data_IF_142531230728
#
_entry.id   IF_142531230728
#
_cell.length_a   1.000
_cell.length_b   1.000
_cell.length_c   1.000
_cell.angle_alpha   90.00
_cell.angle_beta   90.00
_cell.angle_gamma   90.00
#
_symmetry.space_group_name_H-M   'P 1'
#
loop_
_entity.id
_entity.type
_entity.pdbx_description
1 polymer ?
#
# COMPACT_ATOMS: atom_id res chain seq x y z
N UNK A 1 -1.89 17.17 34.86
CA UNK A 1 -2.31 16.83 34.07
C UNK A 1 -1.76 17.41 32.62
N UNK A 2 -1.39 17.00 31.76
CA UNK A 2 -1.14 17.34 30.50
C UNK A 2 -1.38 18.36 30.01
N UNK A 3 -1.24 18.85 28.67
CA UNK A 3 -1.83 20.58 28.46
C UNK A 3 -2.94 19.41 27.66
N UNK A 4 -2.64 18.33 27.20
CA UNK A 4 -3.75 17.77 26.59
C UNK A 4 -4.90 17.14 27.16
N UNK A 5 -4.32 17.04 28.38
CA UNK A 5 -5.54 16.33 29.39
C UNK A 5 -5.45 14.90 29.47
N UNK A 6 -4.35 14.06 28.60
CA UNK A 6 -4.63 12.80 28.33
C UNK A 6 -3.52 12.14 29.35
N UNK A 7 -3.07 12.70 30.04
CA UNK A 7 -1.64 11.91 30.92
C UNK A 7 -2.10 12.93 32.41
N UNK A 8 -1.57 11.96 33.57
CA UNK A 8 -1.66 13.00 34.58
C UNK A 8 -0.45 12.26 35.91
N UNK A 9 -0.03 13.28 36.15
CA UNK A 9 1.80 13.14 36.83
C UNK A 9 0.97 13.15 38.62
N UNK A 10 1.72 12.14 39.13
CA UNK A 10 1.82 12.23 40.54
C UNK A 10 3.02 11.54 40.75
N UNK A 11 3.45 12.47 42.02
CA UNK A 11 4.90 12.40 42.71
C UNK A 11 4.67 12.12 43.73
N UNK A 12 5.59 10.82 44.02
CA UNK A 12 5.31 9.74 45.70
C UNK A 12 6.36 10.52 46.64
N UNK A 13 5.60 11.14 47.25
CA UNK A 13 5.92 11.73 48.76
C UNK A 13 6.22 10.70 49.93
N UNK A 14 7.58 10.07 50.70
CA UNK A 14 7.59 9.68 51.99
C UNK A 14 6.95 8.51 52.34
N UNK A 15 7.55 6.95 51.41
CA UNK A 15 8.35 6.29 52.31
C UNK A 15 8.78 4.78 51.99
N UNK A 16 9.79 4.43 52.33
CA UNK A 16 10.64 2.95 51.92
C UNK A 16 10.29 3.05 50.31
N UNK A 17 11.78 3.16 49.90
CA UNK A 17 12.23 2.54 48.34
C UNK A 17 12.00 4.03 47.34
N UNK A 18 10.89 4.42 47.00
CA UNK A 18 9.79 5.29 45.88
C UNK A 18 10.03 7.02 45.82
N UNK A 19 10.65 7.05 46.97
CA UNK A 19 10.42 8.62 47.20
C UNK A 19 10.81 9.30 46.38
N UNK A 20 11.86 8.81 45.64
CA UNK A 20 12.08 9.82 44.20
C UNK A 20 11.56 9.65 42.71
N UNK A 21 10.12 8.96 42.94
CA UNK A 21 9.94 8.24 41.39
C UNK A 21 7.89 9.04 41.57
N UNK A 22 8.33 9.93 40.30
CA UNK A 22 7.17 10.33 39.87
C UNK A 22 6.47 9.38 39.25
N UNK A 23 5.20 9.21 38.84
CA UNK A 23 4.21 8.32 38.04
C UNK A 23 3.37 8.79 36.94
N UNK A 24 3.34 8.89 36.16
CA UNK A 24 2.42 8.91 35.17
C UNK A 24 1.47 7.88 34.35
N UNK A 25 0.24 8.23 34.67
CA UNK A 25 -1.03 7.80 34.26
C UNK A 25 -1.55 8.16 33.11
N UNK A 26 -2.51 7.53 32.66
CA UNK A 26 -3.49 8.22 31.47
C UNK A 26 -4.43 8.05 32.29
N UNK A 27 -4.96 9.30 31.44
CA UNK A 27 -6.59 10.03 32.64
C UNK A 27 -7.70 9.51 32.52
N UNK A 28 -8.03 8.63 31.32
CA UNK A 28 -9.05 8.19 31.19
C UNK A 28 -9.05 7.07 31.33
N UNK A 29 -7.89 6.30 31.85
CA UNK A 29 -7.87 4.65 32.36
C UNK A 29 -7.35 4.40 33.72
N UNK A 30 -6.77 5.47 34.14
CA UNK A 30 -5.76 5.42 35.07
C UNK A 30 -4.89 4.05 35.06
N UNK A 31 -4.32 4.32 33.83
CA UNK A 31 -3.21 2.94 33.70
C UNK A 31 -1.58 3.95 33.40
N UNK A 32 -1.02 3.15 34.19
CA UNK A 32 0.34 3.38 34.63
C UNK A 32 1.06 3.46 33.64
N UNK A 33 1.48 4.86 33.24
CA UNK A 33 2.35 4.99 31.36
C UNK A 33 4.01 4.96 32.20
N UNK A 34 3.71 5.61 32.89
CA UNK A 34 5.64 5.76 33.24
C UNK A 34 5.86 5.98 34.69
N UNK A 35 7.62 5.81 34.65
CA UNK A 35 7.25 5.94 35.93
C UNK A 35 9.50 6.81 36.19
N UNK A 36 9.31 7.78 36.28
CA UNK A 36 10.55 8.63 36.19
C UNK A 36 10.60 8.56 37.56
N UNK A 37 12.13 8.15 37.62
CA UNK A 37 12.97 7.97 38.86
C UNK A 37 13.84 9.06 38.56
N UNK A 38 13.90 9.88 39.77
CA UNK A 38 15.05 11.10 39.80
C UNK A 38 16.04 10.58 39.95
N UNK A 39 17.76 11.22 40.00
CA UNK A 39 19.18 10.85 40.01
C UNK A 39 18.65 10.03 41.52
N UNK A 40 19.93 9.30 41.83
CA UNK A 40 20.18 8.43 43.23
C UNK A 40 20.86 10.28 43.57
N UNK A 41 20.44 9.92 44.50
CA UNK A 41 21.33 11.11 45.83
C UNK A 41 23.03 10.43 46.09
N UNK A 42 23.72 11.65 45.60
CA UNK A 42 25.07 11.89 45.88
C UNK A 42 24.94 11.30 47.62
N UNK A 43 25.74 10.04 47.72
CA UNK A 43 26.44 9.59 48.73
C UNK A 43 25.97 10.31 50.38
N UNK A 44 25.58 9.58 50.90
CA UNK A 44 24.77 9.75 52.33
C UNK A 44 23.13 9.70 52.93
N UNK A 45 22.63 8.83 51.44
CA UNK A 45 20.82 8.65 51.91
C UNK A 45 21.00 7.29 52.47
N UNK A 46 20.93 6.86 53.67
CA UNK A 46 20.49 5.52 54.22
C UNK A 46 19.00 5.43 54.74
N UNK A 47 18.42 4.67 54.32
CA UNK A 47 17.15 4.35 54.43
C UNK A 47 16.45 3.83 55.69
N UNK A 48 17.14 3.92 56.77
CA UNK A 48 17.11 3.95 58.31
C UNK A 48 17.16 5.13 59.17
N UNK A 49 17.29 6.06 58.98
CA UNK A 49 17.42 7.55 59.40
C UNK A 49 16.33 8.98 59.23
N UNK A 50 15.40 8.60 59.01
CA UNK A 50 14.79 10.03 58.68
C UNK A 50 15.10 10.98 57.46
N UNK A 51 16.25 10.93 56.75
CA UNK A 51 16.98 11.33 55.97
C UNK A 51 16.06 11.57 54.56
N UNK A 52 15.39 12.64 53.92
CA UNK A 52 14.74 12.76 53.02
C UNK A 52 15.33 12.87 52.08
N UNK A 53 15.54 11.88 51.34
CA UNK A 53 16.61 11.91 50.49
C UNK A 53 16.00 11.78 49.00
N UNK A 54 15.71 13.26 48.21
CA UNK A 54 15.67 13.69 47.17
C UNK A 54 13.73 13.26 46.69
N UNK A 55 12.87 13.96 47.51
CA UNK A 55 11.92 13.99 47.25
C UNK A 55 11.45 15.00 45.88
N UNK A 56 10.45 14.45 45.32
CA UNK A 56 10.00 15.00 44.18
C UNK A 56 9.02 16.31 45.02
N UNK A 57 8.92 17.27 44.75
CA UNK A 57 8.27 18.11 45.45
C UNK A 57 7.44 18.67 44.40
N UNK A 58 7.30 18.94 43.01
CA UNK A 58 6.73 19.43 42.21
C UNK A 58 6.81 19.33 40.90
N UNK A 59 5.79 18.74 40.49
CA UNK A 59 5.76 18.37 38.94
C UNK A 59 4.90 19.21 38.03
N UNK A 60 5.43 19.62 37.06
CA UNK A 60 4.37 20.35 35.53
C UNK A 60 5.12 20.03 34.38
N UNK A 61 3.91 19.97 33.43
CA UNK A 61 4.15 19.53 31.90
C UNK A 61 4.22 20.87 31.10
N UNK A 62 5.68 20.57 30.27
CA UNK A 62 5.57 21.66 28.93
C UNK A 62 4.01 21.77 28.32
N UNK A 63 3.94 23.27 27.81
CA UNK A 63 2.65 23.24 27.23
C UNK A 63 2.17 22.79 26.00
N UNK A 64 2.78 22.25 25.41
CA UNK A 64 3.02 21.37 24.56
C UNK A 64 3.68 19.70 24.63
N UNK A 65 2.80 19.47 25.77
CA UNK A 65 2.96 17.93 26.57
C UNK A 65 3.97 16.83 26.27
N UNK A 66 5.04 17.67 25.97
CA UNK A 66 6.30 16.45 25.73
C UNK A 66 7.28 16.52 26.48
N UNK A 67 7.33 17.37 27.99
CA UNK A 67 7.78 17.81 28.84
C UNK A 67 7.38 17.55 29.84
N UNK A 68 8.21 17.11 31.21
CA UNK A 68 7.91 17.18 32.36
C UNK A 68 9.26 17.93 33.17
N UNK A 69 8.64 18.95 33.95
CA UNK A 69 9.69 19.27 34.79
C UNK A 69 9.22 18.73 36.51
N UNK A 70 10.50 18.60 37.40
CA UNK A 70 10.13 18.08 38.43
C UNK A 70 11.04 18.92 39.26
N UNK A 71 10.76 19.34 40.79
CA UNK A 71 11.32 19.56 41.51
C UNK A 71 11.91 18.67 42.95
N UNK A 72 13.01 18.80 43.31
CA UNK A 72 13.61 18.10 44.47
C UNK A 72 13.95 18.75 45.53
N UNK A 73 14.18 18.30 46.30
CA UNK A 73 13.89 18.79 47.62
C UNK A 73 15.36 18.14 48.66
N UNK A 74 16.19 18.98 49.29
CA UNK A 74 17.08 18.82 50.05
C UNK A 74 18.27 17.85 49.44
N UNK A 75 19.41 17.86 49.82
CA UNK A 75 20.94 17.48 49.08
C UNK A 75 21.01 17.34 47.44
N UNK A 76 20.05 17.28 46.93
CA UNK A 76 19.71 17.35 45.59
C UNK A 76 19.06 18.92 45.11
N UNK A 77 19.06 19.90 45.23
CA UNK A 77 18.22 21.11 44.86
C UNK A 77 18.33 21.50 43.58
N UNK A 78 17.26 20.83 42.70
CA UNK A 78 17.18 20.91 41.66
C UNK A 78 16.15 20.82 40.60
N UNK A 79 16.50 21.49 39.69
CA UNK A 79 14.76 21.51 38.62
C UNK A 79 15.41 20.70 37.04
N UNK A 80 14.86 19.37 37.06
CA UNK A 80 15.46 18.48 35.71
C UNK A 80 14.15 18.79 34.82
N UNK A 81 14.70 18.41 33.97
CA UNK A 81 13.23 18.07 32.96
C UNK A 81 13.68 16.44 32.26
N UNK A 82 12.50 16.56 31.87
CA UNK A 82 12.31 14.80 31.29
C UNK A 82 11.52 14.60 30.40
N UNK A 83 11.99 14.37 29.19
CA UNK A 83 10.79 14.69 28.10
C UNK A 83 9.83 13.47 28.60
N UNK A 84 8.28 13.54 27.82
CA UNK A 84 7.53 13.04 28.55
C UNK A 84 7.65 11.49 27.26
N UNK A 85 7.98 10.75 27.72
CA UNK A 85 7.94 9.44 27.18
C UNK A 85 6.15 9.34 25.88
N UNK A 86 6.43 9.76 24.84
CA UNK A 86 5.04 9.47 23.98
C UNK A 86 5.00 8.44 22.96
N UNK A 87 4.59 7.52 23.97
CA UNK A 87 4.44 6.09 23.02
C UNK A 87 3.07 5.82 22.83
N UNK A 88 2.11 6.70 22.13
CA UNK A 88 0.79 6.56 21.51
C UNK A 88 0.46 5.91 21.30
N UNK A 89 0.47 4.61 20.83
CA UNK A 89 0.11 3.21 20.66
C UNK A 89 0.16 2.21 21.71
N UNK A 90 1.21 2.43 22.22
CA UNK A 90 1.48 1.24 23.37
C UNK A 90 2.30 0.44 22.92
N UNK A 91 3.19 0.57 21.59
CA UNK A 91 4.00 -0.90 21.06
C UNK A 91 5.43 -0.72 21.96
N UNK A 92 5.86 0.33 22.59
CA UNK A 92 6.76 0.35 23.37
C UNK A 92 8.32 1.34 23.01
N UNK A 93 7.84 1.77 21.50
CA UNK A 93 8.96 2.37 21.51
C UNK A 93 8.43 4.22 21.24
N UNK A 94 9.26 5.51 21.42
CA UNK A 94 8.78 6.64 21.80
C UNK A 94 8.34 7.52 20.50
N UNK A 95 7.78 8.52 20.03
CA UNK A 95 7.72 9.42 19.09
C UNK A 95 8.83 10.08 18.86
N UNK A 96 9.68 10.65 20.23
CA UNK A 96 10.55 11.06 20.40
C UNK A 96 12.09 10.35 21.07
N UNK A 97 13.00 11.03 20.03
CA UNK A 97 14.50 10.12 20.75
C UNK A 97 14.90 10.93 22.33
N UNK A 98 14.46 9.92 23.14
CA UNK A 98 14.86 9.54 24.53
C UNK A 98 16.58 9.61 24.98
N UNK A 99 17.31 9.85 23.62
CA UNK A 99 18.66 9.85 23.71
C UNK A 99 19.26 8.48 23.40
N UNK A 100 18.49 7.35 23.07
CA UNK A 100 19.40 6.01 22.69
C UNK A 100 18.91 5.85 20.92
N UNK A 101 18.46 6.93 20.50
CA UNK A 101 18.53 6.92 18.99
C UNK A 101 17.61 6.21 18.23
N UNK A 102 16.53 5.78 19.37
CA UNK A 102 15.08 5.00 18.90
C UNK A 102 14.08 6.12 18.67
N UNK A 103 13.32 5.98 17.17
CA UNK A 103 12.08 7.21 17.37
C UNK A 103 11.31 6.19 16.72
N UNK A 104 10.19 6.19 16.90
CA UNK A 104 8.83 5.37 16.33
C UNK A 104 8.48 6.36 15.06
N UNK A 105 8.55 5.52 13.94
CA UNK A 105 8.72 5.86 12.65
C UNK A 105 7.08 5.86 12.68
N UNK A 106 5.98 5.12 13.38
CA UNK A 106 4.37 5.04 12.75
C UNK A 106 4.20 5.16 14.64
N UNK A 107 4.23 6.54 15.15
CA UNK A 107 3.53 6.85 16.46
C UNK A 107 2.04 6.49 16.83
N UNK A 108 1.08 5.83 15.56
CA UNK A 108 0.10 5.68 15.72
C UNK A 108 -0.40 4.29 15.52
N UNK A 109 0.69 3.19 14.93
CA UNK A 109 0.44 1.96 14.14
C UNK A 109 1.50 0.95 15.69
N UNK A 110 0.47 0.51 16.35
CA UNK A 110 1.69 -0.51 17.13
C UNK A 110 2.37 -1.75 16.80
N UNK A 111 1.65 -1.78 15.57
CA UNK A 111 2.93 -3.41 14.95
C UNK A 111 3.84 -3.21 14.32
N UNK A 112 3.95 -1.52 13.71
CA UNK A 112 5.33 -0.98 13.18
C UNK A 112 6.26 0.32 13.75
N UNK A 113 7.04 -0.05 13.96
CA UNK A 113 7.93 0.95 14.89
C UNK A 113 9.68 1.68 14.31
N UNK A 114 9.83 1.07 12.78
CA UNK A 114 11.48 1.41 12.34
C UNK A 114 10.68 1.31 10.99
N UNK A 115 11.93 1.90 10.03
CA UNK A 115 11.27 2.33 8.41
C UNK A 115 12.96 2.96 7.71
N UNK A 116 13.61 1.55 7.55
CA UNK A 116 14.44 1.50 7.31
C UNK A 116 15.04 2.69 6.30
N UNK A 117 14.00 3.02 4.96
CA UNK A 117 14.45 3.10 4.03
C UNK A 117 13.73 4.84 3.93
N UNK A 118 12.76 4.55 4.71
CA UNK A 118 12.02 6.23 5.22
C UNK A 118 10.62 6.28 4.06
N UNK A 119 10.10 5.08 3.29
CA UNK A 119 8.82 5.25 2.30
C UNK A 119 7.56 4.67 2.89
N UNK A 120 7.73 5.11 4.10
CA UNK A 120 6.35 5.01 5.04
C UNK A 120 5.59 3.63 4.99
N UNK A 121 6.46 2.56 4.84
CA UNK A 121 6.04 1.03 4.96
C UNK A 121 6.92 0.70 6.06
N UNK A 122 6.27 0.28 7.35
CA UNK A 122 7.16 -0.38 8.20
C UNK A 122 7.99 -1.54 8.31
N UNK A 123 9.19 -1.94 9.07
CA UNK A 123 9.86 -2.62 8.67
C UNK A 123 9.77 -4.49 9.22
N UNK A 124 8.88 -4.26 9.96
CA UNK A 124 8.14 -5.30 10.96
C UNK A 124 7.50 -6.22 9.83
N UNK A 125 7.34 -7.73 9.77
CA UNK A 125 7.12 -8.32 9.14
C UNK A 125 5.71 -8.67 9.37
N UNK A 126 4.59 -9.08 8.49
CA UNK A 126 3.50 -9.82 8.99
C UNK A 126 3.53 -11.13 10.31
N UNK A 127 2.86 -10.63 10.88
CA UNK A 127 1.20 -10.03 10.97
C UNK A 127 0.87 -8.57 10.95
N UNK A 128 2.13 -7.66 10.98
CA UNK A 128 2.26 -6.28 11.19
C UNK A 128 1.09 -5.45 9.95
N UNK A 129 1.02 -4.52 10.36
CA UNK A 129 0.21 -3.76 9.39
C UNK A 129 0.77 -3.57 8.46
N UNK A 130 0.32 -3.40 6.75
CA UNK A 130 1.34 -3.10 5.53
C UNK A 130 3.15 -3.08 5.54
N UNK A 131 3.51 -4.48 5.93
CA UNK A 131 4.90 -4.82 5.98
C UNK A 131 5.21 -4.65 4.83
N UNK A 132 6.73 -3.30 4.88
CA UNK A 132 7.51 -3.50 3.75
C UNK A 132 8.16 -4.83 3.49
N UNK A 133 8.40 -4.89 2.15
CA UNK A 133 8.87 -5.96 1.18
C UNK A 133 10.22 -5.74 0.68
N UNK A 134 10.30 -4.55 0.98
CA UNK A 134 12.23 -4.13 -0.07
C UNK A 134 12.44 -3.09 1.08
N UNK A 135 13.02 -3.63 2.24
CA UNK A 135 12.84 -3.14 3.43
C UNK A 135 14.38 -1.33 3.47
N UNK A 136 15.00 -1.99 2.30
CA UNK A 136 16.24 -1.09 1.74
C UNK A 136 16.13 -0.42 0.38
N UNK A 137 15.01 -0.45 0.13
CA UNK A 137 14.85 0.45 -1.33
C UNK A 137 13.29 1.08 -1.12
N UNK A 138 13.43 2.22 -1.10
CA UNK A 138 11.97 3.53 -0.67
C UNK A 138 11.19 2.94 -1.95
N UNK A 139 9.60 2.52 -1.91
CA UNK A 139 9.06 2.70 -3.02
C UNK A 139 7.56 2.61 -2.34
N UNK A 140 6.93 2.77 -3.46
CA UNK A 140 5.53 3.14 -3.64
C UNK A 140 4.48 1.89 -4.24
N UNK A 141 4.80 1.12 -4.20
CA UNK A 141 4.04 -0.52 -4.44
C UNK A 141 2.66 -0.90 -3.39
N UNK A 142 1.73 -0.35 -4.01
CA UNK A 142 0.22 -1.04 -2.58
C UNK A 142 -0.44 -2.15 -3.20
N UNK A 143 0.10 -3.27 -4.58
CA UNK A 143 -1.11 -4.12 -4.49
C UNK A 143 -0.39 -5.42 -4.17
N UNK A 144 0.83 -5.69 -4.72
CA UNK A 144 1.48 -6.93 -3.95
C UNK A 144 2.63 -7.33 -2.85
N UNK A 145 3.48 -6.05 -3.09
CA UNK A 145 4.47 -5.96 -2.22
C UNK A 145 3.74 -4.65 -1.88
N UNK A 146 3.90 -4.42 -0.69
CA UNK A 146 4.14 -2.70 -0.05
C UNK A 146 5.71 -2.14 -0.23
N UNK A 147 5.95 -0.87 -0.29
CA UNK A 147 6.96 -0.60 0.15
C UNK A 147 7.96 -0.93 -1.27
N UNK A 148 8.21 -1.22 -2.25
CA UNK A 148 8.70 -1.70 -3.37
C UNK A 148 8.60 -0.95 -4.25
N UNK A 149 9.67 -0.44 -5.32
CA UNK A 149 9.69 -0.12 -6.47
C UNK A 149 8.79 -0.11 -7.47
N UNK A 150 7.74 0.52 -8.12
CA UNK A 150 6.93 1.28 -8.55
C UNK A 150 6.90 2.05 -9.75
N UNK A 151 7.39 1.90 -10.67
CA UNK A 151 8.27 3.08 -11.55
C UNK A 151 7.47 3.76 -12.52
N UNK A 152 5.81 3.00 -12.48
CA UNK A 152 4.72 3.96 -13.61
C UNK A 152 3.68 4.11 -12.39
N UNK A 153 3.50 3.83 -11.16
CA UNK A 153 2.79 4.38 -9.88
C UNK A 153 1.48 3.59 -10.22
N UNK A 154 1.59 2.26 -10.83
CA UNK A 154 -0.30 1.10 -10.85
C UNK A 154 -0.52 1.29 -9.46
N UNK A 155 0.63 0.96 -8.97
CA UNK A 155 0.60 0.16 -7.48
C UNK A 155 0.87 -1.10 -7.11
N UNK A 156 1.33 -1.69 -8.38
CA UNK A 156 1.95 -3.13 -8.51
C UNK A 156 3.43 -2.77 -8.57
N UNK A 157 4.59 -3.93 -7.91
CA UNK A 157 5.50 -3.62 -7.52
C UNK A 157 6.26 -4.15 -9.21
N UNK A 158 7.02 -3.45 -9.54
CA UNK A 158 8.43 -3.71 -10.82
C UNK A 158 8.70 -5.15 -10.88
N UNK A 159 8.80 -6.16 -9.42
CA UNK A 159 9.18 -7.33 -9.60
C UNK A 159 7.41 -7.90 -10.13
N UNK A 160 6.64 -7.86 -9.56
CA UNK A 160 5.08 -8.08 -9.57
C UNK A 160 4.43 -8.03 -10.94
N UNK A 161 4.68 -6.85 -11.71
CA UNK A 161 4.73 -6.49 -12.89
C UNK A 161 4.72 -6.89 -14.06
N UNK A 162 4.30 -7.24 -14.75
CA UNK A 162 4.44 -7.91 -16.44
C UNK A 162 4.88 -6.37 -17.03
N UNK A 163 4.40 -5.19 -16.77
CA UNK A 163 4.32 -4.06 -17.89
C UNK A 163 4.34 -3.30 -16.96
N UNK A 164 6.25 -2.56 -15.95
CA UNK A 164 6.55 -1.91 -15.44
C UNK A 164 7.00 -0.15 -15.79
N UNK A 165 6.57 -0.09 -16.93
CA UNK A 165 6.41 1.27 -17.99
C UNK A 165 5.12 1.27 -18.28
N UNK A 166 3.85 0.63 -17.87
CA UNK A 166 2.55 1.08 -18.39
C UNK A 166 1.55 1.45 -17.57
N UNK A 167 1.48 2.57 -16.43
CA UNK A 167 0.14 1.98 -15.62
C UNK A 167 -1.30 1.37 -15.06
N UNK A 168 -1.07 1.30 -16.66
CA UNK A 168 -2.76 0.93 -17.04
C UNK A 168 -2.80 -0.84 -17.08
N UNK A 169 -1.25 -1.77 -17.04
CA UNK A 169 -1.22 -3.09 -17.89
C UNK A 169 -0.81 -3.44 -16.59
N UNK A 170 -0.74 -5.00 -15.86
CA UNK A 170 0.34 -4.83 -14.87
C UNK A 170 0.37 -6.91 -15.29
N UNK A 171 -0.37 -7.78 -15.90
CA UNK A 171 -1.18 -9.17 -16.21
C UNK A 171 -1.48 -9.42 -17.68
N UNK A 172 -0.65 -10.73 -17.87
CA UNK A 172 -0.90 -11.45 -19.34
C UNK A 172 -1.37 -12.85 -18.58
N UNK A 173 -2.36 -13.34 -19.00
CA UNK A 173 -2.68 -13.88 -18.53
C UNK A 173 -2.61 -15.36 -19.22
N UNK A 174 -2.33 -15.00 -20.56
CA UNK A 174 -2.30 -16.53 -21.67
C UNK A 174 -0.63 -15.67 -22.64
N UNK A 175 -0.15 -14.92 -22.08
CA UNK A 175 1.55 -14.82 -22.52
C UNK A 175 1.54 -14.35 -23.97
N UNK A 176 0.53 -13.22 -24.61
CA UNK A 176 0.53 -12.77 -25.90
C UNK A 176 1.54 -11.88 -26.47
N UNK A 177 1.64 -11.23 -24.88
CA UNK A 177 2.72 -10.07 -24.83
C UNK A 177 1.50 -8.90 -24.90
N UNK A 178 0.06 -9.11 -24.60
CA UNK A 178 -0.70 -7.87 -24.60
C UNK A 178 -1.11 -7.89 -23.04
N UNK A 179 -1.99 -7.38 -22.38
CA UNK A 179 -1.73 -6.99 -20.78
C UNK A 179 -3.57 -7.17 -20.60
N UNK A 180 -3.71 -7.74 -19.93
CA UNK A 180 -5.45 -8.12 -19.24
C UNK A 180 -6.35 -6.90 -19.47
N UNK A 181 -5.89 -6.04 -19.62
CA UNK A 181 -6.69 -4.88 -19.14
C UNK A 181 -6.93 -4.01 -20.42
N UNK A 182 -8.44 -4.21 -21.14
CA UNK A 182 -8.77 -3.51 -21.88
C UNK A 182 -10.51 -3.08 -21.15
N UNK A 183 -10.39 -2.12 -22.15
CA UNK A 183 -11.68 -1.02 -22.10
C UNK A 183 -12.13 -0.80 -23.19
N UNK A 184 -13.56 -1.34 -23.17
CA UNK A 184 -14.90 -0.71 -23.90
C UNK A 184 -15.07 0.91 -23.82
N UNK A 185 -15.91 1.75 -24.73
CA UNK A 185 -16.35 2.93 -23.78
C UNK A 185 -17.77 2.80 -24.03
N UNK A 186 -18.26 3.47 -23.95
CA UNK A 186 -19.95 3.56 -23.67
C UNK A 186 -20.92 3.12 -24.89
N UNK A 187 -19.84 2.93 -25.94
CA UNK A 187 -20.68 3.01 -27.28
C UNK A 187 -20.00 1.09 -27.80
N UNK A 188 -19.14 0.51 -27.03
CA UNK A 188 -18.66 -0.61 -27.22
C UNK A 188 -17.65 -0.25 -28.34
N UNK A 189 -17.09 0.84 -28.46
CA UNK A 189 -15.77 0.91 -29.29
C UNK A 189 -14.08 0.62 -28.20
N UNK A 190 -13.77 -0.02 -28.45
CA UNK A 190 -12.26 -0.23 -28.28
C UNK A 190 -11.41 0.66 -27.83
N UNK A 191 -11.01 1.12 -26.55
CA UNK A 191 -9.97 2.08 -26.08
C UNK A 191 -8.97 1.74 -25.70
N UNK A 192 -8.67 1.22 -26.95
CA UNK A 192 -6.69 1.33 -26.75
C UNK A 192 -6.18 2.29 -25.82
N UNK A 193 -5.73 2.17 -24.63
CA UNK A 193 -4.99 3.14 -23.78
C UNK A 193 -3.66 2.53 -24.37
N UNK A 194 -2.69 2.89 -24.93
CA UNK A 194 -1.64 2.58 -25.54
C UNK A 194 -1.39 1.44 -26.40
N UNK A 195 -2.12 0.71 -27.12
CA UNK A 195 -2.57 -0.67 -27.64
C UNK A 195 -1.95 -1.66 -26.77
N UNK A 196 -1.86 -2.01 -25.35
CA UNK A 196 -1.27 -2.48 -24.38
C UNK A 196 -2.49 -3.70 -24.40
N UNK A 197 -3.00 -3.71 -24.56
CA UNK A 197 -4.63 -3.74 -23.98
C UNK A 197 -5.12 -5.06 -24.55
N UNK A 198 -5.77 -6.22 -24.39
CA UNK A 198 -5.48 -7.78 -24.89
C UNK A 198 -7.41 -7.83 -24.55
N UNK A 199 -8.30 -7.97 -25.70
CA UNK A 199 -9.62 -8.27 -25.67
C UNK A 199 -9.78 -9.70 -25.03
N UNK A 200 -8.75 -10.44 -25.71
CA UNK A 200 -9.33 -12.28 -25.35
C UNK A 200 -8.15 -12.36 -24.25
N UNK A 201 -7.88 -12.09 -22.92
CA UNK A 201 -6.85 -12.09 -21.79
C UNK A 201 -6.75 -13.95 -21.47
N UNK A 202 -7.63 -15.09 -22.18
CA UNK A 202 -7.96 -15.92 -22.05
C UNK A 202 -6.93 -17.07 -23.39
N UNK A 203 -7.07 -15.90 -24.63
CA UNK A 203 -6.61 -16.78 -25.86
C UNK A 203 -5.22 -16.13 -26.74
N UNK A 204 -4.61 -16.66 -26.16
CA UNK A 204 -3.43 -16.29 -26.77
C UNK A 204 -2.87 -16.34 -28.56
N UNK A 205 -4.10 -17.08 -29.21
CA UNK A 205 -4.38 -16.27 -30.53
C UNK A 205 -5.21 -15.42 -30.81
N UNK A 206 -5.83 -14.05 -30.13
CA UNK A 206 -6.33 -13.31 -30.56
C UNK A 206 -6.25 -12.05 -28.92
N UNK A 207 -5.63 -10.44 -29.59
CA UNK A 207 -5.75 -9.97 -28.62
C UNK A 207 -6.37 -8.20 -29.08
N UNK A 208 -6.93 -8.41 -30.14
CA UNK A 208 -8.10 -7.15 -30.56
C UNK A 208 -9.02 -7.55 -31.05
N UNK A 209 -10.21 -7.05 -30.71
CA UNK A 209 -11.47 -7.09 -31.29
C UNK A 209 -11.97 -5.34 -31.54
N UNK A 210 -12.12 -5.39 -33.43
CA UNK A 210 -12.02 -3.69 -33.42
C UNK A 210 -13.36 -3.51 -33.67
N UNK A 211 -14.31 -3.94 -33.92
CA UNK A 211 -16.13 -3.62 -33.97
C UNK A 211 -16.80 -3.95 -32.38
N UNK A 212 -16.04 -4.71 -32.06
CA UNK A 212 -16.91 -5.35 -30.35
C UNK A 212 -17.22 -6.36 -30.30
N UNK A 213 -17.60 -7.44 -31.54
CA UNK A 213 -18.74 -8.34 -31.44
C UNK A 213 -18.52 -9.31 -30.46
N UNK A 214 -17.02 -9.45 -29.76
CA UNK A 214 -16.65 -10.92 -29.35
C UNK A 214 -15.65 -11.93 -29.99
N UNK A 215 -15.53 -10.91 -31.25
CA UNK A 215 -15.07 -12.56 -31.58
C UNK A 215 -13.76 -11.27 -32.50
N UNK A 216 -12.38 -12.02 -32.52
CA UNK A 216 -10.90 -11.32 -32.74
C UNK A 216 -10.65 -10.89 -34.19
N UNK A 217 -9.89 -10.39 -34.28
CA UNK A 217 -9.25 -9.75 -35.29
C UNK A 217 -8.59 -10.77 -36.56
N UNK A 218 -7.62 -11.52 -35.88
CA UNK A 218 -6.64 -12.37 -36.52
C UNK A 218 -7.79 -13.72 -36.61
N UNK A 219 -7.06 -13.89 -37.64
CA UNK A 219 -7.76 -15.59 -39.01
C UNK A 219 -6.88 -16.02 -38.97
N UNK A 220 -7.30 -17.62 -38.95
CA UNK A 220 -6.54 -18.38 -39.63
C UNK A 220 -6.20 -18.90 -41.34
N UNK A 221 -7.38 -18.54 -42.08
CA UNK A 221 -7.49 -18.72 -43.24
C UNK A 221 -6.75 -17.89 -44.56
N UNK A 222 -5.71 -18.24 -44.70
CA UNK A 222 -4.66 -17.48 -45.48
C UNK A 222 -5.28 -17.29 -47.02
N UNK A 223 -6.61 -18.17 -46.98
CA UNK A 223 -7.29 -17.50 -48.62
C UNK A 223 -7.96 -16.09 -48.48
N UNK A 224 -8.38 -15.74 -47.15
CA UNK A 224 -8.67 -14.33 -47.07
C UNK A 224 -7.82 -13.60 -46.99
N UNK A 225 -6.31 -13.57 -47.40
CA UNK A 225 -5.72 -12.28 -47.22
C UNK A 225 -5.87 -11.80 -49.23
N UNK A 226 -6.48 -12.43 -49.84
CA UNK A 226 -6.42 -12.09 -51.06
C UNK A 226 -8.07 -10.99 -51.31
N UNK A 227 -8.17 -10.88 -50.14
CA UNK A 227 -9.90 -10.37 -50.19
C UNK A 227 -10.24 -9.64 -48.69
N UNK A 228 -9.30 -9.60 -47.97
CA UNK A 228 -9.19 -8.53 -46.91
C UNK A 228 -8.57 -7.13 -47.70
N UNK A 229 -9.23 -6.25 -47.16
CA UNK A 229 -8.69 -5.02 -47.57
C UNK A 229 -7.31 -4.59 -46.83
N UNK A 230 -6.76 -4.24 -47.39
CA UNK A 230 -5.17 -3.84 -46.10
C UNK A 230 -5.17 -3.44 -45.59
N UNK A 231 -6.13 -1.92 -45.14
CA UNK A 231 -6.43 -1.88 -44.02
C UNK A 231 -7.14 -2.10 -42.67
N UNK A 232 -7.88 -3.96 -42.93
CA UNK A 232 -8.66 -4.77 -42.08
C UNK A 232 -7.20 -5.20 -41.51
N UNK A 233 -8.00 -4.58 -39.79
CA UNK A 233 -7.33 -5.85 -38.70
C UNK A 233 -7.26 -6.83 -38.86
N UNK A 234 -6.14 -7.24 -37.90
CA UNK A 234 -5.93 -8.79 -37.48
C UNK A 234 -4.64 -9.03 -38.18
N UNK A 235 -4.06 -10.18 -37.93
CA UNK A 235 -3.06 -11.45 -38.35
C UNK A 235 -3.39 -12.33 -38.59
N UNK A 236 -2.30 -12.72 -39.92
CA UNK A 236 -2.48 -14.74 -40.16
C UNK A 236 -1.62 -15.41 -39.46
N UNK A 237 -2.55 -16.24 -38.26
CA UNK A 237 -2.13 -16.73 -37.44
C UNK A 237 -2.74 -18.48 -37.87
N UNK A 238 -2.50 -19.49 -38.04
CA UNK A 238 -2.67 -20.91 -38.50
C UNK A 238 -3.38 -21.05 -37.55
N UNK A 239 -3.28 -20.71 -35.81
CA UNK A 239 -3.58 -21.47 -34.70
C UNK A 239 -4.59 -20.12 -34.25
N UNK A 240 -5.24 -19.24 -35.08
CA UNK A 240 -6.03 -18.08 -34.63
C UNK A 240 -7.49 -19.42 -34.25
N UNK A 241 -7.81 -18.74 -32.78
CA UNK A 241 -9.60 -19.14 -32.21
C UNK A 241 -10.35 -18.19 -32.84
N UNK A 242 -11.81 -18.23 -32.72
CA UNK A 242 -12.41 -17.62 -32.71
C UNK A 242 -12.43 -16.01 -33.71
N UNK A 243 -12.08 -16.83 -34.79
CA UNK A 243 -11.36 -15.82 -35.91
C UNK A 243 -12.56 -15.07 -36.11
N UNK A 244 -12.64 -13.72 -36.57
CA UNK A 244 -14.17 -12.42 -37.07
C UNK A 244 -13.51 -12.55 -38.61
N UNK A 245 -14.13 -13.09 -39.64
CA UNK A 245 -14.13 -13.09 -41.09
C UNK A 245 -14.51 -11.12 -41.38
N UNK A 246 -14.73 -10.89 -40.87
CA UNK A 246 -15.55 -9.08 -41.01
C UNK A 246 -15.14 -8.02 -39.95
N UNK A 247 -14.12 -7.99 -39.31
CA UNK A 247 -13.78 -7.43 -38.39
C UNK A 247 -13.61 -5.57 -38.36
N UNK A 248 -14.73 -5.00 -39.22
CA UNK A 248 -15.34 -3.55 -39.16
C UNK A 248 -16.74 -3.52 -38.95
N UNK A 249 -17.75 -4.86 -38.86
CA UNK A 249 -18.59 -5.30 -39.25
C UNK A 249 -19.36 -6.08 -37.97
N UNK A 250 -19.61 -5.02 -36.80
CA UNK A 250 -19.88 -5.97 -35.45
C UNK A 250 -21.39 -7.02 -35.82
N UNK A 251 -21.73 -6.77 -36.75
CA UNK A 251 -23.11 -7.98 -36.96
C UNK A 251 -22.75 -8.84 -37.51
N UNK A 252 -21.67 -9.23 -38.17
CA UNK A 252 -21.02 -10.95 -38.79
C UNK A 252 -19.64 -10.79 -38.61
N UNK A 253 -19.62 -12.09 -38.02
CA UNK A 253 -18.21 -12.58 -38.15
C UNK A 253 -17.74 -14.27 -38.56
N UNK A 254 -18.71 -14.71 -38.98
CA UNK A 254 -18.42 -15.95 -40.10
C UNK A 254 -19.03 -15.47 -41.43
N UNK A 255 -18.00 -16.58 -42.59
CA UNK A 255 -18.35 -16.23 -44.00
C UNK A 255 -18.37 -18.00 -44.00
N UNK A 256 -19.23 -18.85 -44.09
CA UNK A 256 -18.85 -20.69 -43.92
C UNK A 256 -18.54 -21.04 -45.36
N UNK A 257 -19.06 -20.46 -46.59
CA UNK A 257 -18.97 -21.05 -48.00
C UNK A 257 -18.11 -19.79 -48.85
N UNK A 258 -17.71 -18.93 -48.21
CA UNK A 258 -16.51 -17.80 -48.70
C UNK A 258 -16.90 -16.98 -49.78
N UNK A 259 -18.21 -16.88 -49.88
CA UNK A 259 -18.85 -15.52 -50.81
C UNK A 259 -18.78 -14.12 -50.48
N UNK A 260 -18.25 -14.07 -49.17
CA UNK A 260 -18.14 -12.42 -48.44
C UNK A 260 -19.56 -12.34 -48.34
N UNK A 261 -20.49 -13.03 -48.18
CA UNK A 261 -22.09 -12.51 -47.33
C UNK A 261 -21.99 -12.76 -45.76
N UNK A 262 -21.95 -12.84 -44.87
CA UNK A 262 -22.07 -12.89 -43.39
C UNK A 262 -22.52 -14.09 -43.04
N UNK A 263 -23.05 -14.95 -42.37
CA UNK A 263 -24.08 -15.90 -41.94
C UNK A 263 -24.66 -15.66 -40.87
N UNK A 264 -24.52 -14.24 -40.69
CA UNK A 264 -25.37 -14.10 -39.34
C UNK A 264 -26.69 -13.28 -40.33
N UNK A 265 -28.14 -13.38 -39.64
CA UNK A 265 -29.15 -13.22 -40.91
C UNK A 265 -29.82 -12.10 -40.37
N UNK A 266 -29.32 -11.75 -39.00
CA UNK A 266 -30.05 -9.84 -38.69
C UNK A 266 -29.01 -9.12 -39.25
N UNK A 267 -28.47 -9.05 -40.01
CA UNK A 267 -27.55 -8.09 -40.53
C UNK A 267 -28.06 -7.47 -42.18
N UNK A 268 -27.43 -6.64 -42.69
CA UNK A 268 -27.79 -5.72 -43.73
C UNK A 268 -27.05 -6.43 -45.10
N UNK A 269 -26.06 -7.20 -44.18
CA UNK A 269 -24.83 -8.21 -45.49
C UNK A 269 -25.86 -9.79 -45.39
N UNK A 270 -26.43 -9.91 -44.16
CA UNK A 270 -27.06 -11.52 -44.36
C UNK A 270 -26.85 -12.36 -45.59
N UNK A 271 -26.13 -13.76 -45.86
CA UNK A 271 -26.08 -14.25 -46.74
C UNK A 271 -27.29 -15.20 -46.47
N UNK A 272 -28.48 -15.56 -47.62
CA UNK A 272 -29.68 -15.87 -47.29
C UNK A 272 -29.20 -17.36 -48.29
N UNK A 273 -28.21 -17.84 -47.98
CA UNK A 273 -27.68 -19.70 -48.26
C UNK A 273 -26.27 -19.72 -48.06
N UNK A 274 -26.22 -19.46 -46.39
CA UNK A 274 -24.67 -19.78 -45.45
C UNK A 274 -23.91 -20.31 -46.20
N UNK A 275 -24.12 -21.55 -47.13
CA UNK A 275 -23.67 -23.06 -46.86
C UNK A 275 -23.32 -23.40 -48.61
N UNK A 276 -24.07 -22.27 -49.83
CA UNK A 276 -23.83 -22.39 -50.79
C UNK A 276 -23.53 -21.06 -51.62
N UNK A 277 -21.97 -21.07 -52.04
CA UNK A 277 -21.60 -20.03 -52.72
C UNK A 277 -21.93 -19.89 -53.61
#
# INVERSE_FOLDING_TARGET
FSYDSNQVGAGMGWYQNDANTARIYQSNTGALIDSIVGPKPSSGCNSGQGNNCGEIRGLAWSPDSTHIVTTHSRNDEGVYYWFADIDEDNDGYNTTDQGDGLVDAFPSEGSQWDDTDGDGYGDNPAPAFQPDACLTVAGTSTQDRFGCLDTDGDGWSDEGDLYPADPLQWADSDGDGFGDNYYFDINGAQLHLNQTGDAFPDDATQWNDTDGDGHGDNYQNASWDNFRAPEWPGLLLTVANNSDTFPLDRTQWADTDGDWFGDEQMSDRADGCPTVW
#
